data_IF_031664587162
#
_entry.id   IF_031664587162
#
_cell.length_a   1.000
_cell.length_b   1.000
_cell.length_c   1.000
_cell.angle_alpha   90.00
_cell.angle_beta   90.00
_cell.angle_gamma   90.00
#
_symmetry.space_group_name_H-M   'P 1'
#
loop_
_entity.id
_entity.type
_entity.pdbx_description
1 polymer ?
#
# COMPACT_ATOMS: atom_id res chain seq x y z
N UNK A 1 -28.55 50.51 12.52
CA UNK A 1 -26.87 49.78 12.74
C UNK A 1 -27.59 48.44 13.16
N UNK A 2 -26.82 47.43 12.21
CA UNK A 2 -26.94 46.09 13.10
C UNK A 2 -25.79 45.88 14.02
N UNK A 3 -26.12 45.75 15.12
CA UNK A 3 -24.89 44.68 15.50
C UNK A 3 -23.67 43.86 15.33
N UNK A 4 -22.91 44.35 15.42
CA UNK A 4 -21.86 43.53 15.27
C UNK A 4 -21.60 41.43 15.43
N UNK A 5 -21.79 40.86 14.88
CA UNK A 5 -21.37 39.20 15.84
C UNK A 5 -20.19 39.57 16.65
N UNK A 6 -20.86 38.82 17.95
CA UNK A 6 -19.70 39.08 18.79
C UNK A 6 -18.53 38.38 18.43
N UNK A 7 -17.19 38.33 18.35
CA UNK A 7 -16.45 38.19 18.36
C UNK A 7 -15.81 36.85 18.53
N UNK A 8 -16.16 36.06 17.88
CA UNK A 8 -15.49 34.31 18.06
C UNK A 8 -14.07 34.36 19.23
N UNK A 9 -14.12 33.88 19.89
CA UNK A 9 -13.00 33.86 20.52
C UNK A 9 -11.73 32.76 19.97
N UNK A 10 -10.65 33.32 19.77
CA UNK A 10 -9.99 32.78 19.14
C UNK A 10 -9.02 31.84 19.95
N UNK A 11 -9.47 30.93 20.21
CA UNK A 11 -9.13 29.22 20.71
C UNK A 11 -7.77 28.84 19.64
N UNK A 12 -7.36 29.38 18.87
CA UNK A 12 -6.58 28.78 18.23
C UNK A 12 -5.16 29.05 19.15
N UNK A 13 -4.63 28.48 19.70
CA UNK A 13 -3.02 28.51 19.81
C UNK A 13 -2.16 28.21 18.48
N UNK A 14 -1.66 29.32 18.16
CA UNK A 14 -0.69 28.44 17.00
C UNK A 14 0.05 27.93 17.29
N UNK A 15 0.00 26.62 17.06
CA UNK A 15 1.63 26.06 17.39
C UNK A 15 1.24 24.12 17.07
N UNK A 16 -0.16 23.87 16.83
CA UNK A 16 -0.53 22.36 16.81
C UNK A 16 -1.67 22.24 16.03
N UNK A 17 -1.71 22.36 14.79
CA UNK A 17 -2.79 21.46 14.10
C UNK A 17 -3.01 19.47 14.27
N UNK A 18 -3.30 18.97 14.95
CA UNK A 18 -3.14 17.61 15.09
C UNK A 18 -2.91 17.29 13.58
N UNK A 19 -1.51 16.79 13.47
CA UNK A 19 -1.63 16.12 12.02
C UNK A 19 -2.06 14.51 12.22
N UNK A 20 -3.13 14.45 11.20
CA UNK A 20 -3.13 12.74 11.22
C UNK A 20 -2.26 11.95 11.16
N UNK A 21 -2.21 11.37 12.39
CA UNK A 21 -1.36 10.04 12.54
C UNK A 21 -0.61 8.85 11.83
N UNK A 22 -1.38 9.27 11.05
CA UNK A 22 -1.26 7.80 9.96
C UNK A 22 -1.33 8.58 8.29
N UNK A 23 -0.75 9.16 7.85
CA UNK A 23 -0.60 9.63 6.85
C UNK A 23 0.41 9.06 6.08
N UNK A 24 0.25 8.35 5.02
CA UNK A 24 0.93 7.52 3.44
C UNK A 24 1.92 8.39 3.17
N UNK A 25 3.14 8.31 2.78
CA UNK A 25 3.80 9.31 1.91
C UNK A 25 5.16 7.98 1.42
N UNK A 26 5.67 8.42 0.00
CA UNK A 26 6.75 7.43 -0.38
C UNK A 26 7.36 8.72 -1.06
N UNK A 27 8.67 8.24 -1.34
CA UNK A 27 9.74 9.21 -2.17
C UNK A 27 10.73 8.00 -2.98
N UNK A 28 11.07 8.14 -3.89
CA UNK A 28 12.33 7.61 -4.58
C UNK A 28 12.22 6.73 -6.15
N UNK A 29 12.57 6.04 -6.97
CA UNK A 29 12.35 5.75 -7.93
C UNK A 29 10.81 4.85 -8.14
N UNK A 30 9.93 4.50 -9.54
CA UNK A 30 9.64 4.08 -10.32
C UNK A 30 9.55 2.55 -10.01
N UNK A 31 10.24 1.96 -9.41
CA UNK A 31 10.61 0.91 -9.07
C UNK A 31 11.41 0.24 -7.72
N UNK A 32 11.85 1.48 -7.01
CA UNK A 32 12.29 1.45 -5.70
C UNK A 32 11.63 2.52 -5.29
N UNK A 33 10.89 2.30 -3.79
CA UNK A 33 10.47 3.73 -3.10
C UNK A 33 10.68 3.49 -1.69
N UNK A 34 11.19 4.41 -1.16
CA UNK A 34 10.82 4.73 0.75
C UNK A 34 9.44 4.69 1.05
N UNK A 35 8.73 4.02 1.79
CA UNK A 35 7.44 4.18 2.02
C UNK A 35 7.34 4.40 3.61
N UNK A 36 6.14 5.34 3.87
CA UNK A 36 5.99 5.29 5.62
C UNK A 36 4.36 5.37 5.26
N UNK A 37 4.17 4.77 6.91
CA UNK A 37 2.62 5.57 7.54
C UNK A 37 2.81 5.15 8.49
N UNK A 38 2.35 6.46 9.31
CA UNK A 38 2.87 7.00 10.55
C UNK A 38 4.57 6.42 10.52
N UNK A 39 4.50 6.15 11.78
CA UNK A 39 5.87 6.08 12.44
C UNK A 39 7.09 4.33 11.89
N UNK A 40 5.93 3.90 10.94
CA UNK A 40 6.40 2.79 10.29
C UNK A 40 7.29 3.13 8.58
N UNK A 41 8.37 2.78 8.45
CA UNK A 41 9.15 2.88 7.00
C UNK A 41 9.32 1.90 6.76
N UNK A 42 9.22 1.61 5.36
CA UNK A 42 9.63 -0.01 4.38
C UNK A 42 10.43 0.60 3.26
N UNK A 43 11.16 0.06 2.70
CA UNK A 43 10.90 -0.24 1.16
C UNK A 43 10.43 -1.05 0.58
N UNK A 44 9.80 -0.34 -0.81
CA UNK A 44 9.11 -1.08 -1.87
C UNK A 44 10.25 -1.36 -2.84
N UNK A 45 10.09 -2.53 -3.72
CA UNK A 45 10.81 -3.01 -4.74
C UNK A 45 10.17 -3.36 -5.54
N UNK A 46 10.28 -2.61 -7.03
CA UNK A 46 9.27 -3.83 -8.09
C UNK A 46 10.29 -5.14 -8.56
N UNK A 47 10.18 -5.87 -7.64
CA UNK A 47 10.76 -7.48 -7.87
C UNK A 47 10.62 -8.10 -6.88
N UNK A 48 11.03 -9.55 -6.92
CA UNK A 48 10.07 -10.75 -6.37
C UNK A 48 11.32 -11.02 -5.08
N UNK A 49 11.31 -11.18 -3.94
CA UNK A 49 11.94 -11.60 -2.57
C UNK A 49 12.92 -11.96 -3.23
N UNK A 50 13.37 -13.36 -4.05
CA UNK A 50 13.92 -14.05 -4.52
C UNK A 50 15.58 -13.09 -5.03
N UNK A 51 15.01 -11.77 -6.15
CA UNK A 51 15.90 -11.34 -6.28
C UNK A 51 16.28 -10.08 -5.63
N UNK A 52 15.28 -9.59 -5.03
CA UNK A 52 16.05 -8.49 -3.87
C UNK A 52 16.62 -9.19 -2.85
N UNK A 53 17.00 -10.43 -2.14
CA UNK A 53 17.52 -11.33 -1.50
C UNK A 53 19.14 -10.73 -1.62
N UNK A 54 19.37 -11.08 -2.70
CA UNK A 54 21.08 -11.41 -3.08
C UNK A 54 21.80 -9.21 -3.28
N UNK A 55 20.57 -8.89 -3.34
CA UNK A 55 20.83 -7.01 -4.07
C UNK A 55 21.04 -6.72 -2.63
N UNK A 56 19.99 -6.97 -1.22
CA UNK A 56 20.43 -6.40 -0.17
C UNK A 56 21.53 -7.18 0.76
N UNK A 57 22.36 -8.53 0.62
CA UNK A 57 23.46 -8.85 0.71
C UNK A 57 24.52 -8.01 0.23
N UNK A 58 24.92 -7.64 -1.02
CA UNK A 58 25.39 -7.14 -1.83
C UNK A 58 25.76 -5.41 -1.14
N UNK A 59 24.43 -4.82 -0.88
CA UNK A 59 24.47 -3.75 -0.09
C UNK A 59 25.16 -4.09 1.44
N UNK A 60 24.92 -4.67 2.14
CA UNK A 60 25.45 -5.01 3.40
C UNK A 60 27.15 -5.05 3.10
N UNK A 61 27.61 -6.31 2.50
CA UNK A 61 28.87 -6.19 2.06
C UNK A 61 29.60 -5.11 1.63
N UNK A 62 29.14 -4.29 0.56
CA UNK A 62 29.51 -3.12 0.11
C UNK A 62 29.87 -2.18 1.58
N UNK A 63 29.22 -2.27 1.97
CA UNK A 63 29.00 -1.26 3.54
C UNK A 63 29.48 -1.76 4.77
N UNK A 64 30.46 -2.57 4.48
CA UNK A 64 31.17 -3.12 5.52
C UNK A 64 30.57 -4.12 6.71
N UNK A 65 28.98 -4.54 6.38
CA UNK A 65 28.26 -4.73 8.04
C UNK A 65 28.76 -6.31 8.01
N UNK A 66 29.29 -6.92 9.07
CA UNK A 66 29.14 -7.52 9.82
C UNK A 66 27.46 -9.18 9.79
N UNK A 67 27.20 -9.72 9.07
CA UNK A 67 26.46 -10.61 9.18
C UNK A 67 26.39 -11.54 10.18
N UNK A 68 25.78 -11.45 11.10
CA UNK A 68 25.40 -12.33 12.52
C UNK A 68 24.17 -13.52 12.09
N UNK A 69 23.07 -13.16 11.38
CA UNK A 69 22.12 -14.18 10.57
C UNK A 69 22.24 -14.02 9.50
N UNK A 70 21.66 -14.53 8.33
CA UNK A 70 21.20 -14.63 7.52
C UNK A 70 20.81 -16.05 6.82
N UNK A 71 19.13 -15.62 7.31
CA UNK A 71 17.90 -16.79 7.07
C UNK A 71 17.08 -16.43 5.44
N UNK A 72 17.33 -16.78 4.44
CA UNK A 72 16.96 -16.70 3.40
C UNK A 72 15.44 -16.99 3.22
N UNK A 73 15.36 -18.08 3.67
CA UNK A 73 13.62 -18.82 3.64
C UNK A 73 13.07 -18.17 4.47
N UNK A 74 13.14 -17.72 5.97
CA UNK A 74 12.58 -16.52 6.63
C UNK A 74 12.37 -15.07 5.82
N UNK A 75 13.42 -14.65 5.19
CA UNK A 75 13.63 -13.61 4.97
C UNK A 75 14.57 -12.73 5.82
N UNK A 76 15.23 -13.08 6.79
CA UNK A 76 15.28 -12.15 7.90
C UNK A 76 17.30 -12.23 7.60
N UNK A 77 17.64 -10.96 8.01
CA UNK A 77 19.20 -10.64 8.55
C UNK A 77 19.39 -10.03 9.55
N UNK A 78 20.15 -10.15 10.25
CA UNK A 78 20.99 -9.83 11.50
C UNK A 78 22.70 -8.89 10.69
N UNK A 79 22.22 -8.02 10.92
CA UNK A 79 23.56 -7.28 10.77
C UNK A 79 24.42 -6.68 11.47
N UNK A 80 25.59 -6.04 11.67
CA UNK A 80 26.24 -5.10 13.09
C UNK A 80 27.08 -4.78 12.37
N UNK A 81 27.24 -3.13 12.58
CA UNK A 81 28.32 -1.95 12.06
C UNK A 81 28.69 -1.51 13.21
N UNK A 82 28.01 -0.39 13.23
CA UNK A 82 28.13 0.59 14.89
C UNK A 82 27.03 0.04 15.88
N UNK A 83 25.86 -0.49 15.56
CA UNK A 83 24.86 -0.47 15.60
C UNK A 83 24.00 -2.31 15.14
N UNK A 84 23.48 -3.00 15.80
CA UNK A 84 22.85 -3.58 15.42
C UNK A 84 21.46 -3.71 14.95
N UNK A 85 21.15 -3.92 13.78
CA UNK A 85 19.84 -3.72 12.94
C UNK A 85 19.46 -5.52 12.41
N UNK A 86 18.08 -5.51 12.36
CA UNK A 86 17.27 -6.16 12.32
C UNK A 86 16.71 -5.93 10.32
N UNK A 87 16.80 -6.63 9.36
CA UNK A 87 15.93 -6.35 7.93
C UNK A 87 15.18 -7.95 8.24
N UNK A 88 13.94 -7.16 7.88
CA UNK A 88 12.99 -8.62 7.49
C UNK A 88 12.54 -8.13 5.95
N UNK A 89 12.84 -9.36 5.10
CA UNK A 89 12.00 -9.15 3.66
C UNK A 89 10.82 -10.13 3.41
N UNK A 90 9.99 -9.23 3.03
CA UNK A 90 8.43 -10.09 2.42
C UNK A 90 8.41 -9.92 1.15
N UNK A 91 7.72 -10.65 0.47
CA UNK A 91 6.42 -10.56 -0.82
C UNK A 91 5.63 -9.08 -0.50
N UNK A 92 5.38 -8.31 -1.46
CA UNK A 92 5.11 -7.02 -1.86
C UNK A 92 3.00 -7.22 -1.53
N UNK A 93 2.44 -6.13 -1.66
CA UNK A 93 1.23 -6.25 -1.56
C UNK A 93 1.34 -6.12 -3.72
N UNK A 94 1.48 -5.68 -4.18
CA UNK A 94 1.71 -6.18 -5.65
C UNK A 94 2.08 -7.26 -5.81
N UNK A 95 1.75 -8.19 -7.14
CA UNK A 95 2.44 -9.36 -7.66
C UNK A 95 4.10 -9.05 -8.30
N UNK A 96 4.87 -9.40 -8.17
CA UNK A 96 6.68 -9.58 -8.51
C UNK A 96 7.12 -8.08 -7.73
N UNK A 97 6.31 -7.86 -6.91
CA UNK A 97 7.41 -6.89 -6.16
C UNK A 97 7.53 -7.16 -4.20
N UNK A 98 8.56 -6.72 -3.93
CA UNK A 98 8.69 -7.29 -2.20
C UNK A 98 8.77 -5.85 -1.25
N UNK A 99 9.07 -5.85 -0.28
CA UNK A 99 8.99 -4.72 1.15
C UNK A 99 10.26 -5.29 1.88
N UNK A 100 10.68 -4.60 2.56
CA UNK A 100 12.13 -4.40 2.90
C UNK A 100 12.00 -3.41 4.40
N UNK A 101 12.09 -3.86 5.61
CA UNK A 101 11.53 -3.30 6.71
C UNK A 101 12.91 -3.84 7.64
N UNK A 102 13.40 -2.72 8.37
CA UNK A 102 14.44 -2.31 9.14
C UNK A 102 14.06 -1.78 10.58
N UNK A 103 14.49 -2.69 11.52
CA UNK A 103 14.37 -2.47 12.81
C UNK A 103 15.79 -1.93 13.49
N UNK A 104 15.41 -2.01 14.73
CA UNK A 104 16.63 -1.60 15.99
C UNK A 104 16.51 -3.10 16.87
N UNK A 105 17.25 -2.43 17.99
CA UNK A 105 17.25 -3.77 18.86
C UNK A 105 16.02 -3.46 19.68
N UNK A 106 15.68 -2.57 19.69
CA UNK A 106 14.04 -1.96 20.73
C UNK A 106 12.71 -2.69 19.72
N UNK A 107 13.20 -3.02 18.64
CA UNK A 107 12.25 -3.12 17.94
C UNK A 107 11.13 -2.37 16.96
N UNK A 108 11.73 -1.50 17.06
CA UNK A 108 11.70 -0.03 16.50
C UNK A 108 12.06 0.24 15.19
N UNK A 109 10.81 1.00 14.11
CA UNK A 109 11.65 1.45 12.85
C UNK A 109 13.03 2.19 12.83
N UNK A 110 14.11 1.79 12.04
CA UNK A 110 15.36 2.86 11.86
C UNK A 110 15.14 3.95 11.84
N UNK A 111 15.95 5.12 12.02
CA UNK A 111 16.01 6.35 10.92
C UNK A 111 15.85 6.27 9.41
N UNK A 112 15.28 7.03 9.00
CA UNK A 112 15.26 7.08 7.49
C UNK A 112 16.17 7.08 6.44
N UNK A 113 17.37 7.63 6.88
CA UNK A 113 18.87 7.35 6.22
C UNK A 113 18.90 6.32 6.08
N UNK A 114 18.78 5.41 7.29
CA UNK A 114 19.11 3.88 6.47
C UNK A 114 18.28 3.13 5.37
N UNK A 115 17.06 3.67 5.27
CA UNK A 115 16.10 3.31 3.92
C UNK A 115 16.26 3.92 2.93
N UNK A 116 16.80 4.96 2.79
CA UNK A 116 17.59 6.03 1.93
C UNK A 116 18.61 5.52 1.30
N UNK A 117 19.61 4.85 2.02
CA UNK A 117 20.88 4.58 1.55
C UNK A 117 20.81 2.95 0.61
N UNK A 118 19.98 2.10 1.53
CA UNK A 118 19.89 1.26 0.79
C UNK A 118 18.55 1.26 -0.46
N UNK A 119 17.55 1.89 0.00
CA UNK A 119 16.96 1.96 -1.24
C UNK A 119 17.85 2.32 -2.50
N UNK A 120 18.69 3.32 -2.67
CA UNK A 120 19.27 3.90 -3.29
C UNK A 120 20.25 2.88 -3.92
N UNK A 121 20.90 2.00 -3.31
CA UNK A 121 21.62 1.37 -3.19
C UNK A 121 21.04 -0.14 -4.47
N UNK A 122 19.95 -0.73 -4.19
CA UNK A 122 19.16 -1.19 -4.75
C UNK A 122 18.60 -0.62 -6.50
N UNK A 123 18.23 0.55 -6.13
CA UNK A 123 17.71 1.54 -7.33
C UNK A 123 18.59 1.60 -8.49
N UNK A 124 19.91 1.85 -7.62
CA UNK A 124 21.21 1.99 -9.02
C UNK A 124 21.36 0.70 -9.35
N UNK A 125 21.24 -0.77 -8.81
CA UNK A 125 21.59 -1.63 -8.91
C UNK A 125 20.99 -2.72 -9.67
N UNK A 126 19.36 -2.54 -9.72
CA UNK A 126 18.27 -3.68 -10.02
C UNK A 126 18.06 -3.64 -11.26
N UNK A 127 18.26 -2.81 -11.78
CA UNK A 127 18.17 -2.27 -13.37
C UNK A 127 19.08 -3.43 -14.26
N UNK A 128 18.67 -4.66 -14.65
CA UNK A 128 19.39 -6.15 -15.59
C UNK A 128 20.50 -6.73 -14.39
N UNK A 129 20.10 -6.46 -13.26
CA UNK A 129 20.36 -7.33 -12.07
C UNK A 129 19.88 -8.84 -12.59
N UNK A 130 20.88 -9.85 -13.07
CA UNK A 130 20.18 -11.22 -12.98
C UNK A 130 20.49 -12.30 -11.74
N UNK A 131 20.93 -11.65 -10.96
CA UNK A 131 21.13 -12.41 -9.65
C UNK A 131 19.64 -13.15 -9.07
N UNK A 132 19.45 -14.08 -8.57
CA UNK A 132 18.28 -14.79 -8.04
C UNK A 132 18.51 -15.90 -6.87
N UNK A 133 18.17 -15.60 -5.54
CA UNK A 133 18.15 -16.77 -4.24
C UNK A 133 17.28 -17.87 -5.09
N UNK A 134 18.13 -19.34 -4.55
CA UNK A 134 17.07 -20.15 -5.04
C UNK A 134 16.40 -20.49 -3.19
N UNK A 135 17.06 -20.37 -2.20
CA UNK A 135 17.08 -20.26 -0.52
C UNK A 135 15.49 -19.46 -0.73
N UNK A 136 15.93 -18.22 -1.51
CA UNK A 136 14.89 -17.24 -1.14
C UNK A 136 13.36 -17.13 -1.81
N UNK A 137 13.15 -18.27 -2.81
CA UNK A 137 12.51 -18.35 -3.38
C UNK A 137 10.93 -18.53 -2.90
N UNK A 138 10.56 -19.20 -1.54
CA UNK A 138 9.74 -20.08 -0.34
C UNK A 138 8.90 -18.80 -0.28
N UNK A 139 9.56 -17.34 -0.11
CA UNK A 139 9.03 -15.64 -0.30
C UNK A 139 8.39 -15.68 -1.54
N UNK A 140 8.96 -15.58 -2.65
CA UNK A 140 7.98 -15.20 -3.55
C UNK A 140 6.40 -15.71 -3.71
N UNK A 141 5.92 -16.93 -2.99
CA UNK A 141 4.86 -17.17 -2.55
C UNK A 141 4.05 -17.19 -1.47
N UNK A 142 4.61 -15.91 -0.30
CA UNK A 142 3.73 -15.62 0.53
C UNK A 142 3.11 -14.49 0.35
N UNK A 143 2.41 -14.70 -0.69
CA UNK A 143 1.56 -12.93 -1.12
C UNK A 143 0.60 -12.17 -0.10
N UNK A 144 1.27 -11.05 -0.02
CA UNK A 144 -0.06 -10.54 0.97
C UNK A 144 -1.51 -10.15 0.52
N UNK A 145 -1.61 -10.32 -0.58
CA UNK A 145 -2.84 -10.25 -1.19
C UNK A 145 -3.48 -11.35 -1.74
N UNK A 146 -4.93 -12.12 -1.80
CA UNK A 146 -5.14 -13.58 -2.12
C UNK A 146 -6.70 -13.36 -2.36
N UNK A 147 -7.28 -13.91 -3.37
CA UNK A 147 -8.34 -14.17 -3.31
C UNK A 147 -9.08 -14.85 -2.62
N UNK A 148 -10.04 -14.91 -2.03
CA UNK A 148 -10.70 -15.47 -1.06
C UNK A 148 -12.33 -15.97 -1.19
N UNK A 149 -13.05 -16.64 -1.11
CA UNK A 149 -14.76 -16.68 -1.08
C UNK A 149 -15.25 -16.63 0.23
N UNK A 150 -16.12 -15.39 0.21
CA UNK A 150 -16.29 -14.97 1.96
C UNK A 150 -18.44 -15.39 1.24
N UNK A 151 -18.85 -15.90 1.98
CA UNK A 151 -20.43 -16.40 1.72
C UNK A 151 -20.56 -17.14 0.54
N UNK A 152 -19.84 -17.09 -0.19
CA UNK A 152 -19.90 -17.53 -1.49
C UNK A 152 -19.74 -16.46 -2.78
N UNK A 153 -19.50 -15.45 -1.99
CA UNK A 153 -19.30 -14.31 -2.90
C UNK A 153 -17.16 -14.06 -3.03
N UNK A 154 -16.99 -13.44 -4.17
CA UNK A 154 -15.31 -13.33 -4.10
C UNK A 154 -15.46 -12.09 -3.26
N UNK A 155 -13.88 -12.33 -2.61
CA UNK A 155 -13.09 -10.77 -1.70
C UNK A 155 -12.07 -10.79 -1.89
N UNK A 156 -11.27 -10.56 -1.41
CA UNK A 156 -9.59 -10.32 -1.24
C UNK A 156 -9.35 -10.29 0.48
N UNK A 157 -8.51 -11.21 0.71
CA UNK A 157 -7.49 -10.93 2.20
C UNK A 157 -6.81 -10.49 2.01
N UNK A 158 -6.15 -9.65 2.62
CA UNK A 158 -4.97 -8.89 2.93
C UNK A 158 -4.68 -9.42 4.25
N UNK A 159 -3.24 -9.88 4.36
CA UNK A 159 -2.11 -10.57 5.18
C UNK A 159 -1.80 -8.85 6.00
N UNK A 160 -2.71 -7.92 5.75
CA UNK A 160 -2.10 -6.79 6.56
C UNK A 160 -3.08 -6.09 7.57
N UNK A 161 -3.33 -5.09 8.46
CA UNK A 161 -3.86 -4.70 9.42
C UNK A 161 -4.27 -3.58 8.68
N UNK A 162 -6.06 -3.39 8.81
CA UNK A 162 -6.25 -1.83 8.29
C UNK A 162 -6.30 -0.98 7.80
N UNK A 163 -5.42 -0.57 8.76
CA UNK A 163 -4.63 0.75 8.47
C UNK A 163 -3.46 0.71 7.31
N UNK A 164 -2.90 -0.40 7.35
CA UNK A 164 -2.35 -0.53 6.19
C UNK A 164 -3.01 -0.87 4.29
N UNK A 165 -3.97 -2.30 4.67
CA UNK A 165 -5.08 -2.22 3.87
C UNK A 165 -5.23 -0.96 3.47
N UNK A 166 -6.27 -0.56 4.29
CA UNK A 166 -7.00 0.64 3.61
C UNK A 166 -6.03 1.73 2.68
N UNK A 167 -5.06 2.37 3.31
CA UNK A 167 -4.24 3.13 2.46
C UNK A 167 -3.53 2.84 0.72
N UNK A 168 -3.55 0.84 0.87
CA UNK A 168 -2.98 0.54 -0.06
C UNK A 168 -4.10 0.64 -0.99
N UNK A 169 -5.31 0.05 -1.06
CA UNK A 169 -6.62 0.07 -1.25
C UNK A 169 -7.29 1.77 -2.06
N UNK A 170 -6.86 2.34 -0.88
CA UNK A 170 -7.00 4.14 -1.83
C UNK A 170 -6.04 4.41 -2.90
N UNK A 171 -4.95 3.63 -2.67
CA UNK A 171 -4.35 4.24 -3.66
C UNK A 171 -4.34 3.33 -5.09
N UNK A 172 -4.53 2.48 -4.99
CA UNK A 172 -5.31 1.32 -5.89
C UNK A 172 -6.49 1.91 -6.77
N UNK A 173 -7.07 2.23 -6.43
CA UNK A 173 -8.51 2.86 -6.48
C UNK A 173 -8.47 4.29 -7.42
N UNK A 174 -7.51 5.07 -6.68
CA UNK A 174 -7.17 6.77 -7.42
C UNK A 174 -6.20 5.81 -8.70
N UNK A 175 -5.12 5.18 -8.69
CA UNK A 175 -4.54 4.25 -9.78
C UNK A 175 -5.50 3.74 -10.79
N UNK A 176 -6.26 3.09 -10.37
CA UNK A 176 -7.05 2.61 -11.77
C UNK A 176 -8.19 3.18 -12.32
N UNK A 177 -8.16 4.92 -11.89
CA UNK A 177 -8.79 5.96 -12.51
C UNK A 177 -10.68 5.61 -12.11
N UNK A 178 -11.06 5.04 -11.31
CA UNK A 178 -11.97 4.54 -9.94
C UNK A 178 -13.07 5.94 -9.57
N UNK A 179 -13.65 6.02 -10.06
CA UNK A 179 -14.54 7.18 -9.77
C UNK A 179 -14.85 7.02 -8.37
N UNK A 180 -14.09 7.53 -7.24
CA UNK A 180 -15.01 7.70 -6.34
C UNK A 180 -15.84 8.79 -5.75
N UNK A 181 -16.96 7.75 -5.19
CA UNK A 181 -18.21 8.44 -4.48
C UNK A 181 -18.34 8.97 -2.79
N UNK A 182 -18.21 7.95 -2.39
CA UNK A 182 -17.96 8.45 -0.81
C UNK A 182 -16.88 7.52 -0.39
N UNK A 183 -16.21 7.96 0.64
CA UNK A 183 -15.46 7.24 1.52
C UNK A 183 -15.01 7.38 2.77
N UNK A 184 -15.17 6.29 3.85
CA UNK A 184 -15.27 6.54 5.17
C UNK A 184 -14.90 5.44 5.99
N UNK A 185 -13.80 5.93 6.37
CA UNK A 185 -12.68 5.12 7.09
C UNK A 185 -13.08 4.56 8.26
N UNK A 186 -14.41 5.33 9.30
CA UNK A 186 -14.62 4.51 10.62
C UNK A 186 -15.54 3.70 10.28
N UNK A 187 -16.53 3.54 9.18
CA UNK A 187 -17.59 2.72 8.71
C UNK A 187 -16.78 1.60 7.99
N UNK A 188 -15.55 2.00 7.47
CA UNK A 188 -14.99 1.14 6.85
C UNK A 188 -15.51 0.44 5.59
N UNK A 189 -15.66 1.32 4.63
CA UNK A 189 -16.09 1.30 3.16
C UNK A 189 -15.15 2.21 2.16
N UNK A 190 -15.78 2.13 0.97
CA UNK A 190 -15.01 2.84 -0.42
C UNK A 190 -16.40 2.66 -1.10
N UNK A 191 -16.96 3.97 -1.45
CA UNK A 191 -18.05 3.60 -2.87
C UNK A 191 -17.59 3.98 -4.12
N UNK A 192 -17.43 3.19 -5.39
CA UNK A 192 -17.13 3.72 -6.58
C UNK A 192 -17.95 4.03 -7.38
N UNK A 193 -17.88 4.28 -8.79
CA UNK A 193 -18.48 4.04 -9.67
C UNK A 193 -17.89 4.19 -10.71
N UNK A 194 -18.29 2.97 -11.43
CA UNK A 194 -17.86 2.59 -13.04
C UNK A 194 -18.00 3.94 -14.08
N UNK A 195 -16.99 4.43 -14.74
CA UNK A 195 -17.42 5.18 -15.99
C UNK A 195 -17.05 4.21 -17.20
N UNK A 196 -18.10 3.76 -17.72
CA UNK A 196 -18.31 3.28 -19.02
C UNK A 196 -18.43 4.30 -19.61
N UNK A 197 -17.26 4.06 -20.44
CA UNK A 197 -17.05 5.06 -21.96
C UNK A 197 -18.36 4.22 -22.93
N UNK A 198 -19.36 4.89 -22.00
CA UNK A 198 -19.74 4.50 -23.65
C UNK A 198 -19.48 5.45 -25.14
N UNK A 199 -18.78 4.84 -26.24
CA UNK A 199 -18.93 5.15 -27.70
C UNK A 199 -19.92 5.66 -28.39
N UNK A 200 -20.31 6.84 -27.81
CA UNK A 200 -21.57 7.57 -28.56
C UNK A 200 -21.69 9.09 -28.46
N UNK A 201 -21.75 9.63 -29.48
CA UNK A 201 -22.40 11.15 -29.36
C UNK A 201 -23.71 11.66 -28.46
N UNK A 202 -23.83 10.90 -27.82
CA UNK A 202 -25.15 11.15 -27.25
C UNK A 202 -24.82 11.01 -25.41
N UNK A 203 -23.40 10.54 -25.20
CA UNK A 203 -23.25 10.07 -23.42
C UNK A 203 -22.97 11.89 -23.18
N UNK A 204 -22.59 12.68 -24.01
CA UNK A 204 -22.49 14.55 -23.33
C UNK A 204 -23.88 14.94 -23.05
N UNK A 205 -25.22 14.46 -23.92
CA UNK A 205 -26.41 15.34 -23.52
C UNK A 205 -27.14 14.66 -21.57
N UNK A 206 -26.69 12.97 -21.33
CA UNK A 206 -27.42 12.85 -20.68
C UNK A 206 -26.52 13.04 -19.18
N UNK A 207 -25.17 13.57 -19.24
CA UNK A 207 -24.35 13.95 -18.20
C UNK A 207 -24.93 15.67 -17.63
N UNK A 208 -25.70 16.00 -18.10
CA UNK A 208 -26.12 17.15 -17.75
C UNK A 208 -27.34 17.03 -16.88
N UNK A 209 -28.03 16.27 -16.67
CA UNK A 209 -29.12 16.20 -15.89
C UNK A 209 -28.72 15.65 -14.30
N UNK A 210 -28.74 16.91 -12.69
CA UNK A 210 -28.23 16.01 -11.66
C UNK A 210 -27.04 15.52 -11.43
N UNK A 211 -25.77 16.72 -11.44
CA UNK A 211 -24.55 16.80 -10.58
C UNK A 211 -24.69 16.56 -8.89
N UNK A 212 -26.16 16.76 -8.12
CA UNK A 212 -26.53 16.16 -6.89
C UNK A 212 -26.92 14.66 -6.15
N UNK A 213 -26.79 14.16 -7.28
CA UNK A 213 -26.51 12.31 -6.86
C UNK A 213 -25.97 11.31 -7.80
N UNK A 214 -24.97 11.13 -7.82
CA UNK A 214 -24.03 10.14 -8.18
C UNK A 214 -24.33 8.97 -7.31
N UNK A 215 -25.03 7.87 -7.84
CA UNK A 215 -25.12 6.78 -7.36
C UNK A 215 -24.01 5.59 -7.49
N UNK A 216 -23.13 5.43 -6.50
CA UNK A 216 -22.35 4.39 -6.55
C UNK A 216 -22.47 2.96 -6.85
N UNK A 217 -21.66 2.38 -8.07
CA UNK A 217 -22.06 1.07 -8.78
C UNK A 217 -21.76 -0.11 -7.96
N UNK A 218 -20.21 0.36 -7.29
CA UNK A 218 -20.13 -0.73 -6.12
C UNK A 218 -19.66 0.02 -4.68
N UNK A 219 -19.55 -0.83 -3.33
CA UNK A 219 -19.26 -0.57 -2.54
C UNK A 219 -18.05 -1.51 -1.74
N UNK A 220 -17.17 -1.04 -1.72
CA UNK A 220 -15.87 -2.21 -1.08
C UNK A 220 -15.77 -1.88 0.53
N UNK A 221 -16.45 -3.23 0.69
CA UNK A 221 -16.75 -2.78 2.70
C UNK A 221 -15.41 -3.77 3.17
N UNK A 222 -14.92 -3.47 4.10
CA UNK A 222 -13.41 -3.81 4.70
C UNK A 222 -14.04 -4.61 6.30
N UNK A 223 -13.66 -5.68 6.47
CA UNK A 223 -13.52 -6.66 7.74
C UNK A 223 -12.25 -6.86 8.21
N UNK A 224 -12.03 -6.80 9.47
CA UNK A 224 -10.61 -7.35 10.18
C UNK A 224 -10.63 -8.48 10.83
N UNK A 225 -9.94 -9.54 10.63
CA UNK A 225 -10.03 -10.97 11.32
C UNK A 225 -8.54 -11.35 11.30
N UNK A 226 -8.33 -11.26 13.00
CA UNK A 226 -7.14 -11.90 13.67
C UNK A 226 -5.97 -11.60 12.66
N UNK A 227 -5.85 -10.05 12.61
CA UNK A 227 -4.85 -8.98 11.94
C UNK A 227 -4.92 -8.89 10.74
N UNK A 228 -5.56 -9.44 9.59
CA UNK A 228 -5.99 -9.26 8.18
C UNK A 228 -6.84 -8.76 8.36
N UNK A 229 -6.97 -8.19 7.06
CA UNK A 229 -8.20 -7.19 6.35
C UNK A 229 -8.70 -7.93 5.29
N UNK A 230 -9.78 -8.17 5.47
CA UNK A 230 -10.59 -8.78 4.27
C UNK A 230 -11.07 -8.32 3.75
N UNK A 231 -11.91 -7.41 2.30
CA UNK A 231 -12.45 -6.63 1.60
C UNK A 231 -13.41 -7.55 0.75
N UNK A 232 -14.54 -7.34 1.04
CA UNK A 232 -15.91 -7.52 0.60
C UNK A 232 -16.34 -6.64 -1.15
N UNK A 233 -16.60 -7.09 -1.84
CA UNK A 233 -17.61 -6.32 -3.09
C UNK A 233 -19.04 -6.27 -3.18
N UNK A 234 -19.77 -5.43 -3.02
CA UNK A 234 -21.23 -5.26 -2.72
C UNK A 234 -21.83 -4.56 -4.00
N UNK A 235 -22.25 -4.81 -4.90
CA UNK A 235 -22.68 -4.44 -5.75
C UNK A 235 -24.20 -3.51 -5.36
N UNK A 236 -24.49 -2.34 -5.75
CA UNK A 236 -24.80 -1.15 -5.81
C UNK A 236 -26.21 -1.14 -6.75
N UNK A 237 -25.85 -1.10 -8.21
CA UNK A 237 -26.37 -0.73 -9.17
C UNK A 237 -26.16 -2.19 -10.18
N UNK A 238 -27.43 -2.56 -11.24
CA UNK A 238 -27.36 -3.41 -12.28
C UNK A 238 -26.36 -2.95 -13.63
N UNK A 239 -24.99 -2.65 -13.04
CA UNK A 239 -24.01 -2.92 -14.66
C UNK A 239 -23.82 -3.79 -14.41
N UNK A 240 -23.34 -3.96 -15.90
CA UNK A 240 -22.76 -5.26 -16.90
C UNK A 240 -21.38 -5.89 -16.01
N UNK A 241 -20.94 -4.47 -15.69
CA UNK A 241 -19.28 -5.28 -14.61
C UNK A 241 -19.24 -6.07 -14.14
N UNK A 242 -18.40 -7.30 -13.74
CA UNK A 242 -18.56 -8.18 -12.40
C UNK A 242 -17.89 -7.57 -11.49
N UNK A 243 -17.99 -8.26 -10.69
CA UNK A 243 -16.85 -8.40 -9.31
C UNK A 243 -15.80 -9.02 -9.60
N UNK A 244 -15.47 -9.76 -10.45
CA UNK A 244 -14.28 -10.57 -10.96
C UNK A 244 -13.37 -9.67 -11.68
N UNK A 245 -13.93 -8.78 -12.82
CA UNK A 245 -13.13 -7.79 -13.40
C UNK A 245 -12.67 -6.94 -12.54
N UNK A 246 -13.55 -6.42 -11.64
CA UNK A 246 -13.39 -4.99 -10.82
C UNK A 246 -12.29 -5.40 -9.60
N UNK A 247 -12.29 -7.03 -9.02
CA UNK A 247 -11.14 -7.67 -8.71
C UNK A 247 -9.61 -7.37 -9.39
N UNK A 248 -9.51 -8.01 -10.87
CA UNK A 248 -8.53 -7.68 -11.50
C UNK A 248 -8.18 -6.06 -11.72
N UNK A 249 -8.60 -5.53 -11.52
CA UNK A 249 -8.36 -3.90 -11.57
C UNK A 249 -7.82 -3.18 -10.71
N UNK A 250 -8.41 -3.75 -9.96
CA UNK A 250 -7.95 -3.07 -8.51
C UNK A 250 -6.21 -3.90 -8.10
N UNK A 251 -6.16 -5.65 -8.57
CA UNK A 251 -5.09 -6.15 -8.20
C UNK A 251 -4.04 -5.59 -9.12
N UNK A 252 -3.97 -5.54 -10.08
CA UNK A 252 -3.38 -4.56 -11.13
C UNK A 252 -2.58 -3.60 -10.69
N UNK A 253 -3.22 -2.57 -9.78
CA UNK A 253 -3.33 -1.30 -9.30
C UNK A 253 -2.93 -1.02 -8.03
N UNK A 254 -2.89 -2.59 -7.47
CA UNK A 254 -1.93 -2.50 -6.34
C UNK A 254 -0.49 -2.19 -5.99
N UNK A 255 -0.06 -1.39 -4.98
CA UNK A 255 1.36 -1.19 -5.17
C UNK A 255 1.62 -0.93 -3.84
#
# INVERSE_FOLDING_TARGET
>A
EFPYPPETPSFIKEGEMPRPKKIFSSTGSENVEVRRLGEIYWIYVEALPSKSWPLIKDFFADEEYNLVNDDPSLGQITAEKNEKLFLTLEHGIKNNSSEIYLLNESNTSLELAYFEDLASYISLNLPGYEGNSIAAQGLNLNKKARIVYVKKEIGIEFRLPFDRTWSALSRAVDKADLKVVDRNRELKYIQIKLEVEEEGFFANLFNRVNDDQVEADYELVFSESEGNTILEFKKLSNIEFSVDELVDVINESLS
#
